data_IF_358639343018
#
_entry.id   IF_358639343018
#
_cell.length_a   1.000
_cell.length_b   1.000
_cell.length_c   1.000
_cell.angle_alpha   90.00
_cell.angle_beta   90.00
_cell.angle_gamma   90.00
#
_symmetry.space_group_name_H-M   'P 1'
#
loop_
_entity.id
_entity.type
_entity.pdbx_description
1 polymer ?
#
# COMPACT_ATOMS: atom_id res chain seq x y z
N UNK A 1 -0.09 24.00 -7.82
CA UNK A 1 0.35 22.54 -8.15
C UNK A 1 -0.36 21.48 -7.24
N UNK A 2 -0.65 21.64 -6.16
CA UNK A 2 -1.07 20.74 -5.12
C UNK A 2 -2.52 20.29 -5.64
N UNK A 3 -3.31 21.29 -5.83
CA UNK A 3 -4.80 21.20 -6.35
C UNK A 3 -5.22 20.20 -8.14
N UNK A 4 -3.53 20.11 -9.03
CA UNK A 4 -3.21 19.27 -9.81
C UNK A 4 -2.90 17.87 -9.79
N UNK A 5 -2.49 17.44 -8.37
CA UNK A 5 -1.90 16.47 -7.82
C UNK A 5 -3.13 15.62 -7.43
N UNK A 6 -4.09 16.38 -6.73
CA UNK A 6 -5.58 16.11 -5.81
C UNK A 6 -6.43 15.77 -6.71
N UNK A 7 -6.63 16.24 -8.20
CA UNK A 7 -7.58 16.28 -8.97
C UNK A 7 -7.04 14.84 -9.61
N UNK A 8 -5.39 14.86 -10.43
CA UNK A 8 -5.16 13.36 -10.41
C UNK A 8 -5.60 11.99 -9.66
N UNK A 9 -5.33 12.23 -8.64
CA UNK A 9 -5.61 11.44 -7.40
C UNK A 9 -7.13 10.33 -7.25
N UNK A 10 -8.18 11.72 -7.67
CA UNK A 10 -9.35 11.43 -7.39
C UNK A 10 -10.00 10.99 -8.60
N UNK A 11 -8.96 11.28 -9.88
CA UNK A 11 -9.64 10.78 -11.09
C UNK A 11 -9.23 9.09 -11.12
N UNK A 12 -8.14 8.89 -10.34
CA UNK A 12 -7.87 7.41 -10.40
C UNK A 12 -8.45 6.70 -9.61
N UNK A 13 -8.98 7.24 -8.38
CA UNK A 13 -9.92 6.59 -7.26
C UNK A 13 -10.84 6.38 -7.60
N UNK A 14 -11.36 7.21 -8.51
CA UNK A 14 -12.75 6.96 -9.32
C UNK A 14 -12.49 6.19 -10.29
N UNK A 15 -11.90 5.79 -10.70
CA UNK A 15 -11.38 4.66 -12.21
C UNK A 15 -11.80 2.99 -11.40
N UNK A 16 -11.04 3.00 -10.57
CA UNK A 16 -10.96 2.00 -9.42
C UNK A 16 -12.24 1.76 -8.90
N UNK A 17 -13.06 2.76 -8.42
CA UNK A 17 -14.24 2.47 -7.61
C UNK A 17 -15.57 2.31 -8.84
N UNK A 18 -15.48 2.82 -10.00
CA UNK A 18 -16.19 2.51 -10.65
C UNK A 18 -15.80 1.11 -11.52
N UNK A 19 -14.65 0.83 -12.15
CA UNK A 19 -14.38 -0.13 -13.02
C UNK A 19 -13.91 -1.73 -11.78
N UNK A 20 -13.83 -1.28 -10.61
CA UNK A 20 -13.87 -2.55 -10.09
C UNK A 20 -14.09 -2.40 -8.56
N UNK A 21 -14.75 -1.99 -8.60
CA UNK A 21 -16.05 -1.99 -7.47
C UNK A 21 -15.73 -1.41 -5.95
N UNK A 22 -14.67 -0.71 -5.78
CA UNK A 22 -13.98 -0.56 -4.83
C UNK A 22 -14.41 0.55 -3.57
N UNK A 23 -14.66 0.46 -2.39
CA UNK A 23 -15.55 0.67 -1.55
C UNK A 23 -14.66 1.38 -0.05
N UNK A 24 -15.39 2.54 0.55
CA UNK A 24 -14.79 2.82 1.48
C UNK A 24 -15.45 2.40 2.74
N UNK A 25 -14.53 2.11 3.40
CA UNK A 25 -13.22 2.65 4.26
C UNK A 25 -12.48 2.11 3.01
N UNK A 26 -11.12 2.08 2.74
CA UNK A 26 -10.89 1.69 1.42
C UNK A 26 -9.51 1.44 2.45
N UNK A 27 -9.50 -0.38 2.03
CA UNK A 27 -8.55 -0.79 3.00
C UNK A 27 -7.00 -0.92 1.91
N UNK A 28 -5.84 -0.22 2.63
CA UNK A 28 -4.42 -0.05 2.33
C UNK A 28 -3.39 -1.06 2.87
N UNK A 29 -2.93 -1.85 2.04
CA UNK A 29 -1.59 -2.51 2.26
C UNK A 29 -0.26 -1.69 2.86
N UNK A 30 0.41 -2.03 3.65
CA UNK A 30 1.43 -1.07 4.01
C UNK A 30 2.78 -2.35 3.95
N UNK A 31 3.70 -2.28 3.18
CA UNK A 31 5.30 -2.87 3.05
C UNK A 31 5.59 -1.86 4.09
N UNK A 32 7.12 -2.85 4.52
CA UNK A 32 7.86 -2.02 5.58
C UNK A 32 8.49 -1.45 4.53
N UNK A 33 9.29 -1.15 3.36
CA UNK A 33 9.77 -0.12 2.81
C UNK A 33 9.09 1.04 2.91
N UNK A 34 7.85 0.90 3.01
CA UNK A 34 6.75 2.24 2.97
C UNK A 34 7.02 2.29 4.68
N UNK A 35 6.21 1.94 5.56
CA UNK A 35 6.36 2.18 6.72
C UNK A 35 7.62 3.16 7.17
N UNK A 36 8.80 2.33 6.32
CA UNK A 36 10.43 3.50 6.84
C UNK A 36 10.28 4.44 6.10
N UNK A 37 9.64 4.91 5.39
CA UNK A 37 10.06 6.36 4.38
C UNK A 37 8.82 7.28 5.11
N UNK A 38 7.32 6.74 5.73
CA UNK A 38 7.02 7.38 6.39
C UNK A 38 7.46 7.97 7.18
N UNK A 39 8.59 7.73 8.11
CA UNK A 39 8.88 7.74 9.74
C UNK A 39 10.24 8.74 9.02
N UNK A 40 11.06 7.94 8.08
CA UNK A 40 12.26 9.21 7.41
C UNK A 40 11.96 10.53 6.97
N UNK A 41 10.75 10.40 6.75
CA UNK A 41 10.06 11.90 6.05
C UNK A 41 9.07 12.24 6.73
N UNK A 42 8.82 12.26 8.59
CA UNK A 42 7.98 12.40 8.81
C UNK A 42 7.11 12.73 9.00
N UNK A 43 6.34 11.65 7.82
CA UNK A 43 4.56 11.79 7.32
C UNK A 43 3.73 10.72 8.64
N UNK A 44 3.84 11.20 9.54
CA UNK A 44 2.40 10.76 10.42
C UNK A 44 1.67 11.72 10.91
N UNK A 45 0.82 11.20 10.74
CA UNK A 45 -0.09 9.85 11.33
C UNK A 45 0.07 9.00 9.82
N UNK A 46 0.46 7.70 9.46
CA UNK A 46 0.59 7.23 8.37
C UNK A 46 -1.59 7.63 7.40
N UNK A 47 -2.19 6.99 8.30
CA UNK A 47 -3.38 7.05 8.48
C UNK A 47 -4.38 8.62 7.59
N UNK A 48 -3.58 9.72 8.54
CA UNK A 48 -4.00 11.23 7.88
C UNK A 48 -3.51 11.37 6.41
N UNK A 49 -2.34 10.68 6.01
CA UNK A 49 -1.12 11.03 4.82
C UNK A 49 -2.16 10.24 3.63
N UNK A 50 -2.26 8.81 4.12
CA UNK A 50 -3.21 8.28 2.88
C UNK A 50 -4.94 8.32 2.63
N UNK A 51 -5.13 8.99 4.04
CA UNK A 51 -6.82 9.74 3.93
C UNK A 51 -6.76 10.83 3.06
N UNK A 52 -6.13 11.82 3.43
CA UNK A 52 -5.58 12.68 2.55
C UNK A 52 -5.62 12.49 1.03
N UNK A 53 -4.41 11.48 0.54
CA UNK A 53 -4.26 11.18 -0.69
C UNK A 53 -5.47 10.49 -1.11
N UNK A 54 -6.25 9.66 -0.82
CA UNK A 54 -7.22 9.33 -1.97
C UNK A 54 -8.48 9.89 -1.29
N UNK A 55 -8.46 11.17 -0.23
CA UNK A 55 -9.79 12.03 -0.10
C UNK A 55 -11.20 10.92 0.27
N UNK A 56 -10.59 10.04 1.18
CA UNK A 56 -11.67 9.10 1.47
C UNK A 56 -10.92 8.87 3.11
N UNK A 57 -12.02 7.97 3.55
CA UNK A 57 -12.00 7.03 4.94
C UNK A 57 -10.74 5.57 4.48
N UNK A 58 -10.00 5.63 5.22
CA UNK A 58 -9.10 4.59 4.97
C UNK A 58 -8.83 3.61 6.15
N UNK A 59 -8.47 2.16 6.01
CA UNK A 59 -8.08 1.57 6.71
C UNK A 59 -6.71 1.00 6.64
N UNK A 60 -6.04 0.69 7.16
CA UNK A 60 -4.49 0.25 7.11
C UNK A 60 -3.98 -0.97 7.48
N UNK A 61 -3.63 -1.81 6.89
CA UNK A 61 -3.58 -3.39 7.02
C UNK A 61 -1.83 -3.53 6.83
N UNK A 62 -1.48 -4.37 6.99
CA UNK A 62 0.12 -5.02 7.02
C UNK A 62 0.22 -6.61 7.24
N UNK A 63 1.29 -7.50 6.79
CA UNK A 63 1.05 -9.00 6.59
C UNK A 63 2.26 -9.21 7.87
N UNK A 64 1.95 -10.55 7.96
CA UNK A 64 2.86 -11.13 9.04
C UNK A 64 4.06 -11.18 8.60
N UNK A 65 4.46 -11.79 7.54
CA UNK A 65 5.68 -11.47 6.39
C UNK A 65 6.72 -10.03 6.78
N UNK A 66 5.64 -8.90 6.31
CA UNK A 66 6.49 -7.49 6.26
C UNK A 66 7.13 -7.44 7.81
N UNK A 67 6.05 -8.24 8.72
CA UNK A 67 6.92 -7.35 10.08
C UNK A 67 7.44 -8.65 10.68
N UNK A 68 8.15 -9.37 9.95
CA UNK A 68 8.39 -10.81 10.47
C UNK A 68 10.03 -10.21 9.79
N UNK A 69 10.13 -9.42 8.71
CA UNK A 69 10.66 -9.30 7.58
C UNK A 69 11.53 -7.53 8.44
N UNK A 70 10.59 -6.84 8.80
CA UNK A 70 11.54 -5.68 9.72
C UNK A 70 11.78 -6.07 10.79
N UNK A 71 11.29 -6.94 11.62
CA UNK A 71 11.96 -7.50 13.04
C UNK A 71 13.89 -7.54 12.60
N UNK A 72 13.62 -8.63 11.21
CA UNK A 72 15.13 -9.30 10.73
C UNK A 72 16.10 -7.82 9.92
N UNK A 73 15.46 -6.97 9.75
CA UNK A 73 16.48 -5.55 9.70
C UNK A 73 17.25 -5.11 10.98
N UNK A 74 16.69 -5.39 12.26
CA UNK A 74 17.20 -4.90 13.39
C UNK A 74 16.63 -3.44 13.78
N UNK A 75 17.26 -2.64 14.69
CA UNK A 75 17.19 -1.28 15.67
C UNK A 75 17.07 -0.38 14.78
N UNK A 76 17.55 -0.46 13.19
CA UNK A 76 17.48 1.07 12.33
C UNK A 76 15.79 1.09 12.12
N UNK A 77 15.38 -0.20 11.99
CA UNK A 77 13.95 -0.23 11.96
C UNK A 77 12.81 -0.10 12.59
N UNK A 78 13.55 -0.16 14.18
CA UNK A 78 12.37 -0.27 15.41
C UNK A 78 11.10 0.43 15.56
N UNK A 79 11.65 1.87 14.99
CA UNK A 79 10.63 2.44 14.93
C UNK A 79 9.11 2.35 13.28
N UNK A 80 9.65 1.82 12.78
CA UNK A 80 9.12 1.36 11.65
C UNK A 80 7.95 -0.09 11.78
N UNK A 81 8.91 -0.64 12.93
CA UNK A 81 8.13 -1.67 13.48
C UNK A 81 7.17 -1.73 14.06
N UNK A 82 7.00 -0.74 15.18
CA UNK A 82 6.28 -0.12 16.04
C UNK A 82 4.94 0.31 15.37
N UNK A 83 5.13 1.31 14.31
CA UNK A 83 4.42 1.73 13.26
C UNK A 83 3.50 0.35 12.39
N UNK A 84 3.99 0.23 12.50
CA UNK A 84 3.34 -1.44 11.78
C UNK A 84 2.70 -2.20 12.65
N UNK A 85 2.72 -2.52 13.86
CA UNK A 85 2.21 -3.10 15.04
C UNK A 85 0.99 -2.72 15.45
N UNK A 86 0.77 -1.70 15.25
CA UNK A 86 -0.17 -1.00 15.21
C UNK A 86 -1.07 -0.86 14.32
N UNK A 87 -1.08 -1.37 13.33
CA UNK A 87 -1.75 -1.94 11.82
C UNK A 87 -2.71 -3.15 11.94
N UNK A 88 -3.71 -3.14 10.99
CA UNK A 88 -4.54 -4.46 11.15
C UNK A 88 -4.12 -5.24 10.24
N UNK A 89 -3.44 -6.97 10.85
CA UNK A 89 -3.13 -7.48 10.40
C UNK A 89 -3.77 -8.26 9.19
N UNK A 90 -3.71 -7.99 8.12
CA UNK A 90 -3.90 -9.11 6.97
C UNK A 90 -3.56 -10.68 6.99
N UNK A 91 -4.46 -11.29 6.41
CA UNK A 91 -4.31 -12.77 7.15
C UNK A 91 -3.62 -13.28 5.17
N UNK A 92 -2.85 -13.87 5.64
CA UNK A 92 -1.64 -14.85 4.72
C UNK A 92 -1.53 -15.96 4.67
N UNK A 93 -2.21 -16.76 3.72
CA UNK A 93 -2.53 -18.49 3.92
C UNK A 93 -1.53 -19.19 3.34
N UNK A 94 0.11 -18.87 3.69
CA UNK A 94 0.36 -19.39 3.39
C UNK A 94 1.24 -20.26 4.26
N UNK A 95 1.81 -21.76 4.35
CA UNK A 95 2.27 -22.43 5.96
C UNK A 95 3.79 -21.90 5.73
N UNK A 96 4.41 -21.69 4.92
CA UNK A 96 6.08 -21.42 4.90
C UNK A 96 6.06 -20.23 4.87
N UNK A 97 7.50 -19.47 5.84
CA UNK A 97 7.65 -17.93 5.72
C UNK A 97 8.60 -17.80 4.12
N UNK A 98 7.77 -16.80 3.94
CA UNK A 98 7.76 -16.24 2.42
C UNK A 98 8.44 -14.80 2.64
N UNK A 99 9.03 -14.00 1.51
CA UNK A 99 9.11 -12.89 1.41
C UNK A 99 7.88 -12.15 1.29
N UNK A 100 8.13 -10.64 1.86
CA UNK A 100 6.87 -10.27 2.55
C UNK A 100 6.48 -9.62 0.66
N UNK A 101 7.34 -9.55 -0.53
CA UNK A 101 6.59 -9.09 -1.92
C UNK A 101 6.10 -10.10 -2.11
N UNK A 102 6.35 -11.72 -2.12
CA UNK A 102 5.86 -12.78 -2.06
C UNK A 102 4.47 -12.91 -1.57
N UNK A 103 4.13 -12.48 -0.23
CA UNK A 103 3.55 -12.68 0.71
C UNK A 103 2.23 -11.57 0.35
N UNK A 104 2.41 -10.26 0.06
CA UNK A 104 1.89 -9.43 -0.47
C UNK A 104 1.35 -9.60 -1.79
N UNK A 105 1.92 -10.26 -2.90
CA UNK A 105 1.46 -10.98 -3.96
C UNK A 105 0.43 -12.06 -4.08
N UNK A 106 0.99 -13.08 -3.04
CA UNK A 106 -0.05 -14.02 -2.67
C UNK A 106 -1.77 -13.63 -1.93
N UNK A 107 -1.71 -12.53 -0.89
CA UNK A 107 -3.15 -11.56 -0.32
C UNK A 107 -3.44 -10.98 -1.18
N UNK A 108 -3.05 -10.09 -2.38
CA UNK A 108 -3.70 -9.59 -3.58
C UNK A 108 -4.05 -10.49 -4.28
N UNK A 109 -3.52 -11.94 -4.65
CA UNK A 109 -4.33 -13.12 -6.01
C UNK A 109 -3.89 -12.42 -7.24
N UNK A 110 -4.97 -12.84 -8.23
CA UNK A 110 -4.46 -12.53 -9.35
C UNK A 110 -5.97 -11.54 -10.33
N UNK A 111 -6.98 -10.91 -8.85
CA UNK A 111 -8.03 -10.10 -9.54
C UNK A 111 -7.94 -9.81 -8.39
N UNK A 112 -7.42 -9.21 -7.03
CA UNK A 112 -7.41 -8.54 -6.01
C UNK A 112 -8.81 -8.22 -4.90
N UNK A 113 -9.63 -9.77 -5.14
CA UNK A 113 -10.96 -9.86 -4.51
C UNK A 113 -11.30 -9.22 -3.56
N UNK A 114 -10.21 -9.05 -2.62
CA UNK A 114 -10.53 -8.04 -1.34
C UNK A 114 -10.66 -6.50 -1.38
N UNK A 115 -10.05 -5.46 -2.73
CA UNK A 115 -10.08 -4.49 -3.14
C UNK A 115 -9.07 -3.72 -2.24
N UNK A 116 -8.05 -4.54 -2.15
CA UNK A 116 -6.77 -3.99 -1.13
C UNK A 116 -6.07 -2.30 -2.18
N UNK A 117 -5.69 -1.54 -1.42
CA UNK A 117 -4.45 -0.53 -2.41
C UNK A 117 -3.20 -1.11 -1.96
N UNK A 118 -2.12 -1.28 -2.22
CA UNK A 118 -1.33 -1.74 -2.12
C UNK A 118 0.05 -0.81 -2.27
N UNK A 119 0.49 -0.26 -1.02
CA UNK A 119 1.60 0.68 -0.53
C UNK A 119 3.10 0.77 -0.40
N UNK A 120 4.03 0.66 -1.29
CA UNK A 120 5.13 -0.45 -1.24
C UNK A 120 6.11 1.12 -2.21
N UNK A 121 7.12 0.84 -1.75
CA UNK A 121 8.82 1.28 -2.45
C UNK A 121 9.26 0.35 -3.48
N UNK A 122 9.12 -0.85 -2.81
CA UNK A 122 9.82 -1.93 -3.81
C UNK A 122 9.54 -1.34 -5.52
N UNK A 123 10.48 -1.72 -6.39
CA UNK A 123 10.31 -1.25 -7.73
C UNK A 123 9.87 -2.69 -7.77
N UNK A 124 10.47 -3.58 -7.83
CA UNK A 124 10.08 -5.52 -8.95
C UNK A 124 8.37 -5.49 -8.34
N UNK A 125 8.61 -4.98 -6.98
CA UNK A 125 7.10 -5.32 -6.26
C UNK A 125 6.21 -4.60 -7.04
N UNK A 126 5.86 -3.50 -6.95
CA UNK A 126 4.69 -2.26 -8.28
C UNK A 126 4.78 -2.92 -9.51
N UNK A 127 6.04 -3.28 -10.39
CA UNK A 127 6.25 -3.47 -12.03
C UNK A 127 5.12 -5.06 -11.86
N UNK A 128 5.33 -5.92 -10.58
CA UNK A 128 4.32 -7.04 -10.71
C UNK A 128 3.12 -6.56 -10.69
N UNK A 129 2.23 -6.15 -9.22
CA UNK A 129 1.51 -5.77 -9.21
C UNK A 129 0.48 -4.78 -10.48
N UNK A 130 1.55 -4.13 -11.18
CA UNK A 130 0.76 -3.21 -12.66
C UNK A 130 -0.01 -3.88 -13.74
N UNK A 131 0.69 -5.30 -13.71
CA UNK A 131 0.30 -6.56 -14.61
C UNK A 131 -1.36 -7.13 -14.23
N UNK A 132 -1.20 -6.96 -12.43
CA UNK A 132 -2.24 -7.42 -12.01
C UNK A 132 -3.55 -6.48 -12.15
N UNK A 133 -4.84 -6.85 -12.39
CA UNK A 133 -6.08 -6.23 -12.90
C UNK A 133 -6.53 -5.55 -11.49
N UNK A 134 -7.12 -4.36 -11.44
CA UNK A 134 -7.84 -3.59 -10.21
C UNK A 134 -6.79 -3.57 -8.64
N UNK A 135 -5.53 -3.47 -9.23
CA UNK A 135 -4.36 -3.21 -7.74
C UNK A 135 -3.69 -1.94 -7.89
N UNK A 136 -4.66 -0.80 -7.14
CA UNK A 136 -4.20 0.66 -7.01
C UNK A 136 -2.86 0.50 -6.06
N UNK A 137 -1.69 1.14 -6.89
CA UNK A 137 -0.61 1.71 -6.02
C UNK A 137 -0.47 2.51 -5.60
N UNK A 138 0.34 2.69 -4.60
CA UNK A 138 0.36 3.97 -3.77
C UNK A 138 2.14 4.10 -3.00
N UNK A 139 2.91 4.88 -3.62
CA UNK A 139 4.49 5.12 -3.11
C UNK A 139 4.73 6.68 -2.69
N UNK A 140 5.12 6.60 -1.99
CA UNK A 140 6.26 7.72 -1.09
C UNK A 140 7.05 8.08 -1.94
N UNK A 141 7.37 9.50 -2.16
CA UNK A 141 8.23 10.19 -2.79
C UNK A 141 8.62 11.54 -2.07
N UNK A 142 9.86 11.81 -1.51
CA UNK A 142 10.37 12.45 -0.18
C UNK A 142 8.90 12.93 0.70
N UNK A 143 8.17 13.81 1.08
CA UNK A 143 7.22 14.02 1.73
C UNK A 143 6.16 14.00 1.54
N UNK A 144 5.88 13.42 0.19
CA UNK A 144 4.53 13.18 -0.46
C UNK A 144 3.88 12.07 -1.15
N UNK A 145 3.09 11.55 -0.74
CA UNK A 145 2.56 10.22 -1.43
C UNK A 145 1.67 10.67 -3.00
N UNK A 146 1.95 9.85 -3.89
CA UNK A 146 1.15 9.42 -5.18
C UNK A 146 0.51 8.12 -5.27
N UNK A 147 -0.25 8.55 -5.78
CA UNK A 147 -1.46 6.87 -7.05
C UNK A 147 -1.13 7.08 -8.14
N UNK A 148 -0.19 5.92 -8.57
CA UNK A 148 0.60 5.09 -9.41
C UNK A 148 -1.11 5.30 -10.84
N UNK A 149 -0.60 6.12 -11.43
CA UNK A 149 -2.05 5.56 -12.78
C UNK A 149 -2.00 4.61 -12.98
N UNK A 150 -3.47 3.85 -13.12
CA UNK A 150 -3.95 2.52 -13.99
C UNK A 150 -2.84 2.01 -15.23
N UNK A 151 -1.99 1.30 -15.29
CA UNK A 151 -1.52 0.78 -16.21
C UNK A 151 -2.36 0.16 -17.63
N UNK A 152 -1.61 -0.19 -18.87
CA UNK A 152 -2.37 -0.37 -19.52
C UNK A 152 -3.17 -2.25 -19.56
N UNK A 153 -2.83 -2.76 -18.55
CA UNK A 153 -3.37 -4.24 -18.00
C UNK A 153 -4.33 -3.90 -17.06
N UNK A 154 -4.08 -2.62 -16.58
CA UNK A 154 -5.50 -3.16 -15.72
C UNK A 154 -6.63 -1.73 -16.57
N UNK A 155 -6.97 -1.46 -17.67
CA UNK A 155 -7.89 -0.75 -18.92
C UNK A 155 -8.37 -1.18 -19.49
#
# INVERSE_FOLDING_TARGET
MRVKKEKRHRKIVRFYTACFGFRQPYKVICDGTFMYHLIANQITPADNALATTLAASVKLFTTKCVIDELKGLGESHSEALQAAHKLTIARCEHERKKSADACIMDVIGEKNPEHFFVATRAVDLRKKLQEVPGVPLIFGLRNALFLEQPSTFQR
#
